data_IF_931278491507
#
_entry.id   IF_931278491507
#
_cell.length_a   1.000
_cell.length_b   1.000
_cell.length_c   1.000
_cell.angle_alpha   90.00
_cell.angle_beta   90.00
_cell.angle_gamma   90.00
#
_symmetry.space_group_name_H-M   'P 1'
#
loop_
_entity.id
_entity.type
_entity.pdbx_description
1 polymer ?
#
# COMPACT_ATOMS: atom_id res chain seq x y z
N UNK A 1 -8.63 -3.07 -15.57
CA UNK A 1 -8.20 -2.19 -14.27
C UNK A 1 -8.57 -3.20 -13.07
N UNK A 2 -7.14 -3.28 -11.99
CA UNK A 2 -7.34 -3.79 -10.75
C UNK A 2 -8.56 -3.20 -10.08
N UNK A 3 -9.04 -3.85 -9.92
CA UNK A 3 -10.37 -3.05 -8.62
C UNK A 3 -10.11 -3.37 -7.14
N UNK A 4 -10.29 -1.93 -6.15
CA UNK A 4 -9.49 -1.72 -5.15
C UNK A 4 -9.76 -2.61 -4.26
N UNK A 5 -8.73 -3.30 -2.99
CA UNK A 5 -8.94 -4.17 -1.77
C UNK A 5 -9.81 -3.49 -1.06
N UNK A 6 -9.96 -2.30 -0.37
CA UNK A 6 -10.52 -1.61 0.02
C UNK A 6 -12.31 -0.47 -0.56
N UNK A 7 -12.80 -0.37 0.35
CA UNK A 7 -14.06 0.25 0.49
C UNK A 7 -13.77 1.64 0.17
N UNK A 8 -14.47 2.69 -0.68
CA UNK A 8 -14.13 3.99 -0.65
C UNK A 8 -14.28 4.93 0.00
N UNK A 9 -13.15 5.78 0.14
CA UNK A 9 -12.63 6.56 1.75
C UNK A 9 -14.18 7.32 1.91
N UNK A 10 -14.97 7.48 1.38
CA UNK A 10 -16.39 8.00 1.69
C UNK A 10 -16.68 7.17 3.33
N UNK A 11 -16.96 6.15 2.69
CA UNK A 11 -16.72 5.10 4.31
C UNK A 11 -15.57 4.75 5.02
N UNK A 12 -14.68 5.77 5.26
CA UNK A 12 -13.14 5.22 6.24
C UNK A 12 -13.81 6.02 7.36
N UNK A 13 -13.44 5.29 8.47
CA UNK A 13 -13.69 6.80 10.13
C UNK A 13 -12.74 7.36 9.74
N UNK A 14 -12.90 8.75 10.37
CA UNK A 14 -11.79 9.87 10.45
C UNK A 14 -11.71 10.04 12.32
N UNK A 15 -10.77 10.58 12.85
CA UNK A 15 -10.54 11.08 13.64
C UNK A 15 -10.40 12.74 14.00
N UNK A 16 -10.73 13.28 12.94
CA UNK A 16 -10.34 15.04 12.77
C UNK A 16 -10.60 15.33 11.63
N UNK A 17 -10.80 14.45 10.27
CA UNK A 17 -11.11 15.26 9.15
C UNK A 17 -12.94 15.40 9.05
N UNK A 18 -12.93 16.11 7.42
CA UNK A 18 -14.48 16.34 7.46
C UNK A 18 -14.61 15.39 6.19
N UNK A 19 -15.80 15.05 6.02
CA UNK A 19 -16.38 14.11 4.90
C UNK A 19 -16.29 15.41 3.41
N UNK A 20 -15.90 15.03 2.26
CA UNK A 20 -16.56 16.04 1.35
C UNK A 20 -16.78 14.81 0.25
N UNK A 21 -18.16 14.56 -0.48
CA UNK A 21 -18.16 13.35 -0.89
C UNK A 21 -17.80 12.04 -0.39
N UNK A 22 -17.30 11.31 -1.96
CA UNK A 22 -16.52 9.99 -1.45
C UNK A 22 -15.08 9.90 -0.95
N UNK A 23 -14.50 11.98 -0.62
CA UNK A 23 -13.15 11.97 0.03
C UNK A 23 -13.60 12.16 1.11
N UNK A 24 -12.41 13.27 1.61
CA UNK A 24 -11.95 13.42 3.04
C UNK A 24 -10.72 14.58 2.63
N UNK A 25 -11.28 15.77 3.63
CA UNK A 25 -10.36 16.92 4.12
C UNK A 25 -9.71 16.77 5.57
N UNK A 26 -8.26 16.83 4.87
CA UNK A 26 -7.61 16.16 6.25
C UNK A 26 -6.49 17.34 6.84
N UNK A 27 -7.12 18.00 7.82
CA UNK A 27 -5.92 19.19 8.19
C UNK A 27 -4.71 18.42 8.83
N UNK A 28 -4.03 19.59 9.35
CA UNK A 28 -2.52 18.70 9.94
C UNK A 28 -2.89 18.16 11.50
N UNK A 29 -1.97 17.22 11.19
CA UNK A 29 -2.57 16.35 13.15
C UNK A 29 -4.04 15.45 12.33
N UNK A 30 -4.72 15.45 11.42
CA UNK A 30 -5.81 14.30 10.82
C UNK A 30 -5.30 12.74 11.06
N UNK A 31 -6.43 12.18 10.91
CA UNK A 31 -6.07 11.04 9.92
C UNK A 31 -7.23 10.51 9.73
N UNK A 32 -7.58 9.51 8.73
CA UNK A 32 -8.69 8.38 8.25
C UNK A 32 -8.29 7.05 8.04
N UNK A 33 -9.00 6.17 8.18
CA UNK A 33 -8.76 4.78 8.28
C UNK A 33 -10.06 4.04 8.31
N UNK A 34 -9.68 3.03 7.43
CA UNK A 34 -11.52 2.03 7.24
C UNK A 34 -11.41 1.48 8.57
N UNK A 35 -13.05 1.32 8.67
CA UNK A 35 -13.69 0.58 9.34
C UNK A 35 -13.34 -1.00 9.78
N UNK A 36 -13.01 -1.25 11.00
CA UNK A 36 -12.56 -2.74 11.14
C UNK A 36 -12.70 -3.53 11.00
N UNK A 37 -14.07 -4.06 10.42
CA UNK A 37 -14.73 -4.91 9.91
C UNK A 37 -14.42 -4.88 8.13
N UNK A 38 -13.27 -4.10 7.55
CA UNK A 38 -13.03 -4.11 6.95
C UNK A 38 -11.10 -4.76 6.47
N UNK A 39 -10.85 -5.00 7.49
CA UNK A 39 -9.77 -5.82 7.90
C UNK A 39 -9.21 -7.08 6.55
N UNK A 40 -8.73 -6.29 5.75
CA UNK A 40 -7.60 -7.57 4.48
C UNK A 40 -6.45 -8.53 5.05
N UNK A 41 -6.80 -9.47 4.22
CA UNK A 41 -5.37 -10.63 4.69
C UNK A 41 -4.06 -9.60 4.32
N UNK A 42 -3.02 -9.97 5.48
CA UNK A 42 -1.59 -9.26 5.57
C UNK A 42 -1.15 -9.94 4.27
N UNK A 43 -1.15 -10.93 3.37
CA UNK A 43 -0.55 -11.55 2.44
C UNK A 43 -1.70 -11.27 1.02
N UNK A 44 -1.26 -10.58 -0.27
CA UNK A 44 0.47 -10.73 -0.44
C UNK A 44 0.67 -9.16 0.10
N UNK A 45 1.89 -9.08 0.59
CA UNK A 45 2.61 -7.90 1.56
C UNK A 45 2.97 -6.57 0.89
N UNK A 46 3.15 -6.66 -0.72
CA UNK A 46 3.17 -5.73 -1.17
C UNK A 46 2.02 -5.12 -1.66
N UNK A 47 1.81 -3.69 -1.67
CA UNK A 47 0.76 -3.18 -2.26
C UNK A 47 0.62 -1.56 -2.61
N UNK A 48 -0.07 -1.40 -3.81
CA UNK A 48 0.24 0.18 -4.20
C UNK A 48 -1.10 0.68 -3.90
N UNK A 49 -0.87 2.41 -3.40
CA UNK A 49 -1.61 3.31 -3.41
C UNK A 49 -1.95 4.55 -4.33
N UNK A 50 -2.82 4.50 -4.98
CA UNK A 50 -3.67 5.68 -5.67
C UNK A 50 -4.18 6.46 -4.61
N UNK A 51 -3.96 8.00 -5.05
CA UNK A 51 -4.10 8.73 -4.15
C UNK A 51 -4.51 10.16 -4.98
N UNK A 52 -5.76 10.25 -5.30
CA UNK A 52 -6.19 11.45 -5.69
C UNK A 52 -6.61 12.66 -5.11
N UNK A 53 -5.68 14.16 -5.14
CA UNK A 53 -6.07 14.76 -3.89
C UNK A 53 -5.75 15.96 -4.42
N UNK A 54 -6.23 17.26 -3.56
CA UNK A 54 -6.19 19.20 -3.60
C UNK A 54 -5.18 19.21 -2.51
N UNK A 55 -4.28 19.94 -2.75
CA UNK A 55 -3.75 20.63 -1.90
C UNK A 55 -3.04 22.29 -2.39
N UNK A 56 -3.50 23.25 -1.40
CA UNK A 56 -3.26 24.72 -1.52
C UNK A 56 -1.55 25.28 -1.32
N UNK A 57 -0.71 24.25 -0.91
CA UNK A 57 0.80 24.27 -0.77
C UNK A 57 1.28 22.86 -0.71
N UNK A 58 2.24 22.88 -0.86
CA UNK A 58 3.10 22.00 -0.82
C UNK A 58 2.89 20.84 1.06
N UNK A 59 2.50 19.98 0.59
CA UNK A 59 2.05 18.76 1.51
C UNK A 59 2.50 17.80 2.00
N UNK A 60 2.56 17.07 3.03
CA UNK A 60 3.04 15.62 2.91
C UNK A 60 1.72 14.74 3.44
N UNK A 61 1.11 13.47 3.25
CA UNK A 61 0.51 12.87 3.83
C UNK A 61 1.57 11.24 4.47
N UNK A 62 1.12 10.60 5.55
CA UNK A 62 1.63 9.45 5.86
C UNK A 62 1.08 8.02 5.64
N UNK A 63 1.13 7.34 4.88
CA UNK A 63 0.41 6.04 4.48
C UNK A 63 1.01 5.33 5.81
N UNK A 64 -0.09 4.41 6.54
CA UNK A 64 0.46 3.52 7.77
C UNK A 64 -0.35 2.51 7.77
N UNK A 65 0.04 1.58 8.70
CA UNK A 65 -0.48 0.44 8.90
C UNK A 65 -0.65 0.00 10.23
N UNK A 66 -2.35 -0.24 10.49
CA UNK A 66 -2.66 -1.08 11.37
C UNK A 66 -2.96 -2.73 11.72
N UNK A 67 -2.90 -3.09 12.64
CA UNK A 67 -2.78 -4.54 12.41
C UNK A 67 -3.51 -4.98 12.98
N UNK A 68 -4.29 -6.17 12.70
CA UNK A 68 -5.78 -7.12 12.95
C UNK A 68 -5.38 -8.57 13.36
N UNK A 69 -6.01 -9.07 14.50
CA UNK A 69 -6.67 -10.60 14.72
C UNK A 69 -7.21 -10.81 13.59
N UNK A 70 -6.71 -12.38 13.57
CA UNK A 70 -8.64 -13.41 12.53
C UNK A 70 -9.43 -12.17 12.47
N UNK A 71 -9.64 -12.20 14.33
CA UNK A 71 -11.17 -12.17 14.44
C UNK A 71 -10.92 -10.74 14.34
N UNK A 72 -10.61 -9.72 13.03
CA UNK A 72 -11.06 -7.99 12.85
C UNK A 72 -10.85 -7.32 13.65
N UNK A 73 -10.35 -7.87 15.54
CA UNK A 73 -9.84 -6.85 16.78
C UNK A 73 -8.47 -6.53 16.13
N UNK A 74 -8.07 -4.86 16.61
CA UNK A 74 -7.40 -4.05 16.53
C UNK A 74 -6.11 -4.86 17.33
N UNK A 75 -4.84 -4.97 17.07
CA UNK A 75 -3.65 -5.64 17.62
C UNK A 75 -3.17 -4.54 18.33
N UNK A 76 -2.35 -3.69 16.94
CA UNK A 76 -1.54 -2.81 17.16
C UNK A 76 -1.58 -1.42 15.99
N UNK A 77 -0.68 -0.56 16.13
CA UNK A 77 -0.75 0.32 15.31
C UNK A 77 -1.42 1.75 15.60
N UNK A 78 -1.58 3.23 14.53
CA UNK A 78 -0.48 2.71 13.24
C UNK A 78 0.78 3.15 13.56
N UNK A 79 1.06 1.98 12.55
CA UNK A 79 2.82 2.46 12.38
C UNK A 79 2.91 3.01 11.10
N UNK A 80 3.68 4.11 10.78
CA UNK A 80 4.11 4.66 9.77
C UNK A 80 4.95 3.74 8.77
N UNK A 81 4.38 3.78 7.16
CA UNK A 81 4.88 2.74 6.19
C UNK A 81 5.83 3.67 5.19
N UNK A 82 5.22 4.42 5.20
CA UNK A 82 5.83 5.82 4.12
C UNK A 82 5.40 7.27 4.25
N UNK A 83 6.28 8.20 4.14
CA UNK A 83 5.36 9.27 4.03
C UNK A 83 5.62 10.21 2.29
N UNK A 84 4.83 10.39 1.47
CA UNK A 84 4.50 10.98 0.43
C UNK A 84 4.25 12.15 0.44
N UNK A 85 5.25 12.62 -0.34
CA UNK A 85 5.52 14.59 -0.71
C UNK A 85 4.16 14.53 -1.65
N UNK A 86 3.72 15.59 -1.58
CA UNK A 86 2.47 16.60 -2.25
C UNK A 86 2.72 17.92 -2.69
N UNK A 87 2.99 18.24 -4.11
CA UNK A 87 2.68 19.23 -4.59
C UNK A 87 2.14 20.42 -4.09
N UNK A 88 1.48 21.26 -4.60
CA UNK A 88 0.11 22.75 -4.66
C UNK A 88 -0.19 22.12 -5.65
N UNK A 89 -1.31 21.14 -5.86
CA UNK A 89 -2.37 21.22 -7.13
C UNK A 89 -3.84 20.76 -6.84
N UNK A 90 -4.38 20.62 -7.91
CA UNK A 90 -5.79 20.44 -7.94
C UNK A 90 -6.03 19.16 -8.68
N UNK A 91 -6.59 18.07 -7.97
CA UNK A 91 -7.23 16.84 -8.45
C UNK A 91 -5.78 15.78 -8.77
N UNK A 92 -4.76 16.49 -8.69
CA UNK A 92 -3.66 15.28 -8.89
C UNK A 92 -3.64 13.86 -8.57
N UNK A 93 -2.67 13.39 -8.97
CA UNK A 93 -2.92 11.31 -8.59
C UNK A 93 -1.53 11.45 -8.49
N UNK A 94 -1.48 10.64 -7.47
CA UNK A 94 0.28 10.08 -6.92
C UNK A 94 -0.19 8.81 -6.77
N UNK A 95 0.82 7.88 -7.17
CA UNK A 95 0.98 6.48 -6.47
C UNK A 95 2.47 6.10 -5.04
N UNK A 96 1.78 5.37 -4.37
CA UNK A 96 3.00 4.88 -3.75
C UNK A 96 3.01 3.51 -3.17
N UNK A 97 3.76 2.81 -3.94
CA UNK A 97 4.08 0.94 -3.71
C UNK A 97 4.30 1.23 -1.99
N UNK A 98 4.58 0.09 -1.16
CA UNK A 98 4.76 0.02 0.13
C UNK A 98 4.46 -1.66 0.39
N UNK A 99 5.74 -1.90 1.11
CA UNK A 99 5.81 -3.61 1.76
C UNK A 99 5.01 -3.63 3.05
N UNK A 100 4.53 -4.39 3.53
CA UNK A 100 4.02 -4.69 4.94
C UNK A 100 5.25 -5.05 5.51
N UNK A 101 5.59 -4.56 6.89
CA UNK A 101 6.62 -5.19 7.57
C UNK A 101 6.53 -6.81 8.30
N UNK A 102 7.07 -7.25 8.31
CA UNK A 102 6.53 -8.78 9.42
C UNK A 102 5.88 -8.57 10.45
N UNK A 103 4.88 -9.29 11.07
CA UNK A 103 3.86 -8.61 11.85
C UNK A 103 3.31 -10.42 12.12
N UNK A 104 3.21 -10.96 12.71
CA UNK A 104 2.36 -12.17 13.16
C UNK A 104 0.65 -12.02 13.42
N UNK A 105 -0.01 -11.07 13.18
CA UNK A 105 -0.53 -10.60 12.94
C UNK A 105 -0.85 -10.59 11.16
N UNK A 106 -2.53 -11.61 11.26
CA UNK A 106 -2.82 -12.09 9.59
C UNK A 106 -3.47 -10.69 8.79
N UNK A 107 -4.25 -9.68 9.46
CA UNK A 107 -4.83 -8.75 8.66
C UNK A 107 -4.27 -7.71 9.49
N UNK A 108 -4.85 -6.35 8.12
CA UNK A 108 -4.16 -5.12 8.03
C UNK A 108 -5.24 -3.67 8.15
N UNK A 109 -5.41 -3.10 8.15
CA UNK A 109 -5.73 -1.79 7.51
C UNK A 109 -4.63 -0.78 7.33
N UNK A 110 -4.76 -0.07 6.23
CA UNK A 110 -4.17 1.46 6.10
C UNK A 110 -4.84 2.53 6.73
N UNK A 111 -3.79 3.63 6.99
CA UNK A 111 -4.87 4.54 7.73
C UNK A 111 -3.88 5.81 7.12
N UNK A 112 -4.38 6.91 6.27
CA UNK A 112 -3.71 7.58 5.95
C UNK A 112 -3.93 9.38 6.78
N UNK A 113 -2.59 9.56 7.25
CA UNK A 113 -2.68 10.91 8.50
C UNK A 113 -1.89 11.92 7.38
N UNK A 114 -2.39 13.07 7.95
CA UNK A 114 -1.65 14.43 7.91
C UNK A 114 -0.76 14.67 8.75
N UNK A 115 0.69 14.95 8.78
CA UNK A 115 1.87 15.31 9.81
C UNK A 115 1.13 16.80 10.22
N UNK A 116 1.54 17.27 11.27
CA UNK A 116 1.14 18.76 12.42
C UNK A 116 1.94 19.45 11.81
N UNK A 117 2.77 19.25 10.86
CA UNK A 117 3.96 20.25 10.15
C UNK A 117 3.57 20.37 8.65
N UNK A 118 2.42 19.58 7.90
CA UNK A 118 1.96 19.56 6.81
C UNK A 118 0.92 20.62 6.05
N UNK A 119 0.71 21.24 5.55
CA UNK A 119 -0.60 21.59 4.96
C UNK A 119 -1.64 21.14 4.91
N UNK A 120 -3.13 21.99 5.07
CA UNK A 120 -4.13 20.72 5.05
C UNK A 120 -4.40 19.75 3.34
N UNK A 121 -4.92 18.74 3.13
CA UNK A 121 -4.81 17.66 2.09
C UNK A 121 -6.23 17.43 2.26
N UNK A 122 -7.12 17.68 1.07
CA UNK A 122 -8.37 16.98 0.31
C UNK A 122 -7.87 15.67 -0.24
N UNK A 123 -8.24 14.83 -0.02
CA UNK A 123 -7.89 13.21 -0.51
C UNK A 123 -9.29 13.09 -1.05
N UNK A 124 -9.83 13.21 -2.97
CA UNK A 124 -10.71 12.99 -3.29
C UNK A 124 -11.13 11.27 -3.61
N UNK A 125 -9.69 10.85 -3.99
CA UNK A 125 -9.96 9.19 -4.03
C UNK A 125 -8.57 8.60 -3.73
N UNK A 126 -8.91 7.96 -2.76
CA UNK A 126 -7.37 6.61 -2.17
C UNK A 126 -8.66 5.25 -2.90
N UNK A 127 -7.30 4.78 -3.54
CA UNK A 127 -7.38 3.38 -3.70
C UNK A 127 -6.22 2.33 -3.42
N UNK A 128 -6.52 1.26 -3.23
CA UNK A 128 -5.34 0.19 -2.21
C UNK A 128 -5.39 -1.15 -3.42
N UNK A 129 -4.50 -1.17 -3.95
CA UNK A 129 -3.83 -2.80 -4.63
C UNK A 129 -3.00 -3.33 -4.58
N UNK A 130 -3.27 -4.49 -4.93
CA UNK A 130 -2.53 -5.79 -4.37
C UNK A 130 -1.16 -5.51 -5.36
N UNK A 131 -0.09 -5.40 -5.35
CA UNK A 131 0.92 -5.07 -5.89
C UNK A 131 1.54 -6.96 -6.35
N UNK A 132 1.43 -7.23 -7.20
CA UNK A 132 2.05 -8.15 -7.71
C UNK A 132 3.25 -8.65 -7.10
N UNK A 133 3.75 -9.65 -6.81
CA UNK A 133 5.29 -9.52 -6.76
C UNK A 133 6.20 -9.60 -8.30
N UNK A 134 7.37 -8.93 -7.85
CA UNK A 134 7.93 -8.53 -9.43
C UNK A 134 8.07 -10.24 -10.27
N UNK A 135 7.85 -10.33 -11.22
CA UNK A 135 7.94 -11.55 -11.66
C UNK A 135 9.34 -12.01 -11.91
N UNK A 136 10.14 -13.09 -10.80
CA UNK A 136 11.32 -13.49 -10.43
C UNK A 136 12.14 -13.21 -12.10
N UNK A 137 12.90 -12.91 -11.98
CA UNK A 137 14.28 -13.40 -12.93
C UNK A 137 13.86 -14.22 -13.30
N UNK A 138 13.08 -14.89 -15.07
CA UNK A 138 13.16 -15.55 -15.82
C UNK A 138 14.37 -15.87 -16.05
N UNK A 139 14.91 -16.82 -15.87
CA UNK A 139 15.94 -17.72 -16.31
C UNK A 139 15.69 -18.38 -17.86
N UNK A 140 16.23 -18.24 -18.54
CA UNK A 140 16.26 -18.97 -20.13
C UNK A 140 16.65 -20.26 -20.52
N UNK A 141 16.40 -21.60 -20.44
CA UNK A 141 17.10 -22.92 -20.61
C UNK A 141 17.21 -22.98 -22.19
N UNK A 142 18.63 -23.19 -22.62
CA UNK A 142 18.63 -23.18 -24.12
C UNK A 142 18.64 -24.84 -24.30
N UNK A 143 17.64 -25.28 -25.25
CA UNK A 143 17.77 -26.65 -25.35
C UNK A 143 18.39 -27.34 -26.99
N UNK A 144 19.28 -25.96 -27.42
CA UNK A 144 19.75 -26.70 -28.42
C UNK A 144 19.20 -25.32 -29.38
N UNK A 145 18.18 -25.59 -30.21
CA UNK A 145 17.30 -24.92 -31.07
C UNK A 145 16.97 -23.47 -30.99
N UNK A 146 16.06 -23.69 -29.54
CA UNK A 146 15.59 -22.66 -28.73
C UNK A 146 15.23 -22.18 -27.71
N UNK A 147 15.04 -20.96 -27.30
CA UNK A 147 15.53 -20.20 -26.17
C UNK A 147 13.77 -20.69 -25.67
N UNK A 148 13.98 -20.95 -24.59
CA UNK A 148 12.45 -22.01 -23.70
C UNK A 148 12.47 -20.56 -22.34
N UNK A 149 11.46 -19.81 -21.43
CA UNK A 149 11.78 -19.22 -20.18
C UNK A 149 11.60 -20.42 -18.88
N UNK A 150 12.20 -20.39 -18.20
CA UNK A 150 12.41 -21.19 -17.05
C UNK A 150 12.25 -19.88 -15.95
N UNK A 151 11.67 -20.63 -14.60
CA UNK A 151 11.53 -19.76 -13.62
C UNK A 151 12.54 -20.63 -12.64
N UNK A 152 13.91 -19.85 -12.16
CA UNK A 152 14.58 -20.47 -11.14
C UNK A 152 14.54 -20.29 -9.89
N UNK A 153 14.37 -21.54 -8.81
CA UNK A 153 13.84 -21.31 -7.41
C UNK A 153 15.02 -22.03 -7.09
N UNK A 154 15.68 -21.59 -5.61
CA UNK A 154 16.24 -22.28 -5.04
C UNK A 154 15.80 -22.66 -3.26
N UNK A 155 15.64 -24.25 -3.22
CA UNK A 155 15.61 -24.34 -1.87
C UNK A 155 16.09 -24.20 -0.66
N UNK A 156 15.59 -22.77 0.33
CA UNK A 156 16.03 -22.55 1.34
C UNK A 156 16.33 -23.76 2.52
N UNK A 157 15.80 -24.87 2.77
CA UNK A 157 15.25 -26.35 3.64
C UNK A 157 13.92 -25.87 4.50
N UNK A 158 13.41 -24.76 3.49
CA UNK A 158 11.57 -24.61 4.35
C UNK A 158 10.64 -24.01 3.16
N UNK A 159 11.44 -23.47 2.06
CA UNK A 159 10.48 -22.94 0.93
C UNK A 159 11.22 -22.61 -0.01
N UNK A 160 10.89 -22.61 -1.24
CA UNK A 160 11.34 -21.90 -2.45
C UNK A 160 11.40 -20.51 -2.62
N UNK A 161 12.37 -20.04 -2.79
CA UNK A 161 12.50 -18.85 -3.39
C UNK A 161 12.84 -18.47 -4.86
N UNK A 162 12.88 -17.27 -5.51
CA UNK A 162 13.23 -16.47 -6.28
C UNK A 162 14.91 -16.75 -6.54
N UNK A 163 15.38 -16.72 -7.49
CA UNK A 163 16.48 -17.02 -7.75
C UNK A 163 17.43 -15.76 -8.66
N UNK A 164 18.72 -15.65 -8.44
CA UNK A 164 19.23 -14.46 -9.90
C UNK A 164 20.11 -15.89 -10.75
N UNK A 165 20.21 -16.10 -11.22
CA UNK A 165 21.66 -16.49 -12.33
C UNK A 165 22.20 -15.45 -12.28
N UNK A 166 23.08 -15.56 -12.14
CA UNK A 166 24.41 -14.96 -12.90
C UNK A 166 25.27 -15.81 -13.84
N UNK A 167 25.58 -15.23 -14.95
CA UNK A 167 26.31 -16.27 -15.75
C UNK A 167 27.53 -15.21 -15.81
N UNK A 168 28.75 -15.94 -15.58
CA UNK A 168 29.95 -15.74 -15.39
C UNK A 168 30.84 -15.61 -17.07
N UNK A 169 30.99 -14.80 -17.81
CA UNK A 169 31.59 -14.73 -19.15
C UNK A 169 33.42 -15.36 -18.96
#
# INVERSE_FOLDING_TARGET
MAESILPVLGAWWRSRGQRQGDGASLPPGASTTPYDGSAVPAEPRRFTFEITYSAASAAKVDLRVNWFSAGKTKASGPFNLVSVALDAAQGKTVTAEVTLPDNPSPRWLPSVGVPPESGEVTISSLKVYETPAPAGPTAAVWDGDTERPCAVTVWDGTRELPATVEIQS
#
